data_IF_856767835746
#
_entry.id   IF_856767835746
#
_cell.length_a   1.000
_cell.length_b   1.000
_cell.length_c   1.000
_cell.angle_alpha   90.00
_cell.angle_beta   90.00
_cell.angle_gamma   90.00
#
_symmetry.space_group_name_H-M   'P 1'
#
loop_
_entity.id
_entity.type
_entity.pdbx_description
1 polymer ?
#
# COMPACT_ATOMS: atom_id res chain seq x y z
N UNK A 1 -7.25 20.13 8.31
CA UNK A 1 -6.70 19.54 6.95
C UNK A 1 -6.21 18.19 7.13
N UNK A 2 -5.62 17.39 8.20
CA UNK A 2 -5.72 16.06 8.77
C UNK A 2 -7.20 15.44 9.24
N UNK A 3 -8.33 16.14 9.35
CA UNK A 3 -9.53 15.91 9.50
C UNK A 3 -10.16 15.70 8.08
N UNK A 4 -10.34 16.32 7.33
CA UNK A 4 -10.20 15.41 5.68
C UNK A 4 -9.64 14.38 5.13
N UNK A 5 -8.23 14.21 5.43
CA UNK A 5 -7.72 13.08 5.38
C UNK A 5 -7.80 11.71 5.86
N UNK A 6 -8.43 12.07 7.13
CA UNK A 6 -9.27 10.81 8.18
C UNK A 6 -9.79 10.27 7.25
N UNK A 7 -11.22 10.99 7.10
CA UNK A 7 -12.69 10.92 6.08
C UNK A 7 -12.92 10.73 4.94
N UNK A 8 -11.11 10.71 4.18
CA UNK A 8 -11.33 10.95 2.80
C UNK A 8 -10.95 9.11 2.65
N UNK A 9 -9.72 9.03 3.33
CA UNK A 9 -8.72 7.49 3.23
C UNK A 9 -8.57 6.80 4.21
N UNK A 10 -10.03 6.67 5.21
CA UNK A 10 -9.95 5.88 6.76
C UNK A 10 -9.37 4.62 6.57
N UNK A 11 -9.77 3.68 5.35
CA UNK A 11 -9.07 2.37 5.24
C UNK A 11 -7.57 2.39 4.77
N UNK A 12 -7.18 3.54 3.94
CA UNK A 12 -5.91 4.01 3.70
C UNK A 12 -5.11 3.84 4.80
N UNK A 13 -5.54 4.63 6.33
CA UNK A 13 -5.13 5.08 7.18
C UNK A 13 -5.23 3.34 7.91
N UNK A 14 -6.59 2.93 7.79
CA UNK A 14 -6.00 1.77 8.79
C UNK A 14 -5.34 0.74 8.27
N UNK A 15 -4.89 0.56 6.72
CA UNK A 15 -3.44 -0.61 6.16
C UNK A 15 -2.52 -0.26 6.42
N UNK A 16 -1.97 1.43 6.77
CA UNK A 16 -0.96 2.46 7.46
C UNK A 16 -0.55 1.63 8.17
N UNK A 17 -1.27 1.65 9.02
CA UNK A 17 -1.28 1.02 10.89
C UNK A 17 -1.25 -0.04 11.06
N UNK A 18 -2.27 -1.03 10.37
CA UNK A 18 -1.82 -2.90 10.34
C UNK A 18 -0.33 -2.64 9.56
N UNK A 19 -0.05 -2.32 9.07
CA UNK A 19 1.41 -2.27 8.60
C UNK A 19 2.99 -1.98 9.77
N UNK A 20 2.33 -0.85 10.17
CA UNK A 20 3.05 -0.64 11.44
C UNK A 20 3.05 -1.76 12.14
N UNK A 21 1.86 -1.98 13.12
CA UNK A 21 1.93 -2.89 13.81
C UNK A 21 2.82 -4.34 13.83
N UNK A 22 2.56 -4.88 12.18
CA UNK A 22 3.07 -6.04 11.82
C UNK A 22 4.35 -6.26 11.42
N UNK A 23 4.91 -4.70 11.07
CA UNK A 23 6.45 -4.34 11.22
C UNK A 23 7.30 -4.51 12.18
N UNK A 24 6.40 -4.40 13.36
CA UNK A 24 7.39 -3.81 14.69
C UNK A 24 6.71 -4.88 16.11
N UNK A 25 5.93 -5.60 15.58
CA UNK A 25 5.15 -6.44 16.91
C UNK A 25 6.40 -8.06 16.48
N UNK A 26 6.75 -8.10 17.58
CA UNK A 26 7.06 -9.57 17.88
C UNK A 26 6.63 -10.88 17.59
N UNK A 27 6.06 -11.04 15.99
CA UNK A 27 5.36 -11.77 15.47
C UNK A 27 5.84 -13.72 15.83
N UNK A 28 5.17 -14.39 16.63
CA UNK A 28 5.99 -15.59 16.45
C UNK A 28 6.30 -16.31 15.24
N UNK A 29 6.94 -17.04 15.16
CA UNK A 29 7.25 -18.09 13.85
C UNK A 29 6.66 -19.08 13.59
N UNK A 30 5.86 -19.09 12.67
CA UNK A 30 4.56 -19.96 12.16
C UNK A 30 5.24 -20.92 11.63
N UNK A 31 5.71 -22.29 11.74
CA UNK A 31 6.29 -23.48 11.10
C UNK A 31 6.29 -23.55 9.81
N UNK A 32 4.87 -23.32 9.90
CA UNK A 32 3.89 -23.58 8.12
C UNK A 32 4.48 -22.85 7.35
N UNK A 33 4.80 -21.31 7.16
CA UNK A 33 5.47 -20.14 6.36
C UNK A 33 7.08 -20.31 6.28
N UNK A 34 8.04 -21.20 7.35
CA UNK A 34 9.15 -21.01 7.22
C UNK A 34 9.80 -22.13 5.91
N UNK A 35 8.67 -23.23 5.94
CA UNK A 35 8.99 -23.86 4.51
C UNK A 35 8.79 -23.22 2.77
N UNK A 36 8.34 -21.86 2.87
CA UNK A 36 7.93 -21.42 1.82
C UNK A 36 9.03 -20.27 1.38
N UNK A 37 9.54 -20.60 0.04
CA UNK A 37 10.93 -19.60 0.21
C UNK A 37 10.31 -17.94 0.03
N UNK A 38 11.15 -17.52 0.35
CA UNK A 38 10.88 -15.63 0.30
C UNK A 38 9.76 -15.16 1.04
N UNK A 39 9.10 -16.26 1.61
CA UNK A 39 7.91 -15.92 2.69
C UNK A 39 7.60 -14.21 2.83
N UNK A 40 8.60 -13.87 3.54
CA UNK A 40 8.83 -12.41 3.99
C UNK A 40 8.66 -11.14 2.81
N UNK A 41 9.46 -11.24 1.47
CA UNK A 41 9.62 -10.83 0.44
C UNK A 41 8.14 -11.08 0.48
N UNK A 42 7.19 -11.57 0.17
CA UNK A 42 5.75 -12.08 -0.73
C UNK A 42 5.02 -11.06 0.26
N UNK A 43 5.15 -11.22 2.01
CA UNK A 43 3.92 -10.13 2.99
C UNK A 43 4.80 -9.00 2.43
N UNK A 44 5.74 -8.68 2.48
CA UNK A 44 6.07 -7.30 2.30
C UNK A 44 5.21 -6.56 1.08
N UNK A 45 5.32 -7.76 -0.11
CA UNK A 45 4.71 -6.93 -1.37
C UNK A 45 3.16 -6.78 -1.08
N UNK A 46 2.62 -8.05 -0.89
CA UNK A 46 1.00 -7.98 -0.59
C UNK A 46 0.49 -7.00 0.41
N UNK A 47 1.19 -6.42 1.40
CA UNK A 47 1.04 -5.44 2.74
C UNK A 47 0.92 -3.74 1.31
N UNK A 48 1.86 -4.18 0.84
CA UNK A 48 2.41 -2.73 0.22
C UNK A 48 1.82 -2.20 -1.02
N UNK A 49 0.91 -3.28 -2.09
CA UNK A 49 -0.10 -3.80 -2.86
C UNK A 49 -1.38 -3.34 -2.55
N UNK A 50 -1.62 -3.80 -1.35
CA UNK A 50 -2.92 -3.57 -0.52
C UNK A 50 -3.43 -2.28 -0.17
N UNK A 51 -1.70 -1.78 0.58
CA UNK A 51 -2.04 -0.32 1.04
C UNK A 51 -2.41 0.72 -0.27
N UNK A 52 -1.25 0.74 -1.44
CA UNK A 52 -1.33 1.42 -2.53
C UNK A 52 -2.77 0.74 -3.40
N UNK A 53 -3.00 -0.28 -3.35
CA UNK A 53 -4.31 -0.63 -4.10
C UNK A 53 -5.99 0.27 -3.40
N UNK A 54 -5.46 0.29 -2.16
CA UNK A 54 -6.24 0.74 -1.01
C UNK A 54 -6.83 2.32 -1.41
N UNK A 55 -5.63 3.07 -0.84
CA UNK A 55 -5.58 4.48 -1.41
C UNK A 55 -6.14 4.82 -2.72
N UNK A 56 -5.64 4.32 -3.91
CA UNK A 56 -5.85 4.24 -5.47
C UNK A 56 -7.64 4.42 -5.33
N UNK A 57 -8.35 3.54 -4.80
CA UNK A 57 -9.75 3.18 -5.16
C UNK A 57 -10.24 3.89 -3.84
N UNK A 58 -9.88 4.41 -2.95
CA UNK A 58 -10.00 5.69 -2.08
C UNK A 58 -10.13 7.02 -2.78
N UNK A 59 -8.94 7.11 -3.38
CA UNK A 59 -8.93 8.51 -4.54
C UNK A 59 -9.63 8.36 -5.43
N UNK A 60 -9.84 7.56 -6.45
CA UNK A 60 -10.87 7.28 -7.27
C UNK A 60 -12.34 7.51 -7.11
N UNK A 61 -12.75 7.02 -6.25
CA UNK A 61 -14.30 7.39 -5.59
C UNK A 61 -14.61 8.46 -4.57
N UNK A 62 -13.56 9.10 -4.61
CA UNK A 62 -13.73 10.49 -3.52
C UNK A 62 -13.59 12.14 -4.45
N UNK A 63 -12.80 11.52 -5.73
CA UNK A 63 -12.53 12.82 -6.41
C UNK A 63 -13.39 12.84 -7.82
N UNK A 64 -14.19 13.29 -8.47
CA UNK A 64 -14.72 13.38 -9.66
C UNK A 64 -13.67 13.47 -11.10
N UNK A 65 -12.79 14.85 -10.25
CA UNK A 65 -11.80 15.55 -11.50
C UNK A 65 -10.37 14.44 -10.93
N UNK A 66 -9.40 13.77 -11.44
CA UNK A 66 -8.05 12.89 -11.17
C UNK A 66 -7.05 14.03 -11.40
N UNK A 67 -6.55 14.52 -10.27
CA UNK A 67 -5.18 14.75 -9.69
C UNK A 67 -3.76 14.29 -9.93
N UNK A 68 -3.67 13.84 -11.04
CA UNK A 68 -2.19 12.69 -11.26
C UNK A 68 -1.13 13.13 -10.51
N UNK A 69 -1.11 14.53 -9.57
CA UNK A 69 0.01 14.55 -9.18
C UNK A 69 -0.08 14.24 -7.56
N UNK A 70 -1.42 15.00 -7.03
CA UNK A 70 -2.02 13.97 -5.80
C UNK A 70 -2.35 12.43 -6.00
N UNK A 71 -2.43 11.92 -6.61
CA UNK A 71 -2.69 10.56 -6.71
C UNK A 71 -0.92 10.08 -6.33
N UNK A 72 -0.20 10.88 -7.48
CA UNK A 72 1.38 10.05 -7.36
C UNK A 72 2.23 10.06 -5.78
N UNK A 73 1.55 11.67 -5.54
CA UNK A 73 2.12 11.61 -4.39
C UNK A 73 1.91 10.79 -3.27
N UNK A 74 0.02 10.69 -3.15
CA UNK A 74 -0.41 9.68 -2.08
C UNK A 74 -0.22 8.11 -2.46
N UNK A 75 -0.55 7.95 -3.36
CA UNK A 75 -0.55 6.95 -4.14
C UNK A 75 0.33 5.59 -4.71
N UNK A 76 1.67 6.89 -4.52
CA UNK A 76 3.01 6.21 -4.91
C UNK A 76 3.89 6.58 -4.21
N UNK A 77 4.41 7.60 -4.03
CA UNK A 77 5.52 8.13 -3.44
C UNK A 77 5.43 8.09 -1.81
N UNK A 78 4.30 8.10 -0.77
CA UNK A 78 3.77 8.00 0.47
C UNK A 78 4.28 6.70 0.84
N UNK A 79 3.59 5.62 0.09
CA UNK A 79 3.41 4.41 0.67
C UNK A 79 4.98 3.71 -0.12
N UNK A 80 5.97 4.02 -0.86
CA UNK A 80 7.20 3.75 -1.12
C UNK A 80 8.35 4.34 0.16
N UNK A 81 7.68 5.70 0.57
CA UNK A 81 8.67 6.42 1.62
C UNK A 81 7.76 5.85 2.95
N UNK A 82 7.04 4.92 3.03
CA UNK A 82 6.15 4.71 4.22
C UNK A 82 6.84 2.89 4.45
N UNK A 83 7.19 2.35 3.53
CA UNK A 83 8.12 1.16 3.27
C UNK A 83 10.10 1.06 3.57
N UNK A 84 10.31 2.42 2.85
CA UNK A 84 11.43 2.73 3.70
C UNK A 84 12.02 3.25 5.39
N UNK A 85 10.25 3.82 5.75
CA UNK A 85 10.63 4.24 7.39
C UNK A 85 10.36 3.09 8.13
N UNK A 86 9.69 1.94 7.65
CA UNK A 86 9.25 0.65 7.84
C UNK A 86 10.61 -0.23 8.27
N UNK A 87 11.41 0.03 7.28
CA UNK A 87 13.00 -1.13 7.11
C UNK A 87 13.71 -0.12 7.93
N UNK A 88 13.56 1.24 8.42
CA UNK A 88 14.62 2.08 8.91
C UNK A 88 14.14 1.66 10.64
N UNK A 89 12.70 1.36 11.21
CA UNK A 89 12.27 1.57 12.45
C UNK A 89 12.69 -0.36 12.71
N UNK A 90 12.47 -1.20 12.02
CA UNK A 90 12.75 -2.36 11.56
C UNK A 90 14.60 -2.17 12.53
N UNK A 91 15.38 -1.69 11.58
CA UNK A 91 16.41 -2.29 11.47
C UNK A 91 17.25 -1.19 13.07
N UNK A 92 16.63 0.01 13.71
CA UNK A 92 16.84 0.93 14.56
C UNK A 92 16.10 0.53 15.78
N UNK A 93 14.68 -0.06 15.90
CA UNK A 93 13.82 -0.28 17.04
C UNK A 93 13.55 -1.49 17.69
N UNK A 94 14.10 -2.56 16.67
CA UNK A 94 13.63 -3.85 17.06
C UNK A 94 15.01 -4.43 17.14
N UNK A 95 15.33 -5.59 18.25
CA UNK A 95 16.04 -6.40 18.83
C UNK A 95 15.90 -7.64 17.87
N UNK A 96 15.21 -8.32 17.62
CA UNK A 96 14.42 -9.48 16.51
C UNK A 96 14.24 -9.38 14.91
N UNK A 97 14.30 -8.18 14.54
CA UNK A 97 14.40 -8.07 12.83
C UNK A 97 15.38 -7.25 12.45
N UNK A 98 16.21 -7.49 11.56
CA UNK A 98 16.98 -6.65 10.66
C UNK A 98 16.47 -5.75 9.98
N UNK A 99 16.37 -4.45 9.54
CA UNK A 99 15.93 -4.23 8.01
C UNK A 99 16.88 -4.41 7.38
N UNK A 100 15.90 -5.03 6.08
CA UNK A 100 16.63 -5.89 5.16
C UNK A 100 16.31 -4.68 3.61
N UNK A 101 17.11 -4.34 2.99
CA UNK A 101 17.04 -3.75 1.28
C UNK A 101 16.06 -4.65 0.92
N UNK A 102 16.07 -6.03 0.60
CA UNK A 102 15.54 -7.10 0.09
C UNK A 102 14.25 -6.62 -0.11
N UNK A 103 13.41 -6.46 1.41
CA UNK A 103 12.12 -6.06 1.76
C UNK A 103 12.08 -4.85 1.28
N UNK A 104 12.47 -3.84 1.66
CA UNK A 104 12.44 -2.88 0.80
C UNK A 104 12.05 -2.67 -0.43
N UNK A 105 12.48 -3.72 -1.63
CA UNK A 105 12.42 -3.76 -2.93
C UNK A 105 11.26 -4.38 -3.30
N UNK A 106 10.94 -5.16 -1.88
CA UNK A 106 9.53 -6.23 -2.30
C UNK A 106 8.47 -5.04 -1.97
N UNK A 107 8.65 -4.05 -0.87
CA UNK A 107 7.70 -3.09 -0.63
C UNK A 107 7.18 -2.43 -1.86
N UNK A 108 8.14 -2.16 -2.95
CA UNK A 108 8.55 -0.85 -3.97
C UNK A 108 7.92 -1.65 -4.93
N UNK A 109 7.80 -3.28 -5.07
CA UNK A 109 7.36 -4.10 -6.31
C UNK A 109 5.60 -3.83 -5.76
N UNK A 110 5.45 -4.21 -4.71
CA UNK A 110 3.96 -4.36 -4.00
C UNK A 110 3.64 -2.91 -4.57
N UNK A 111 4.13 -1.69 -4.31
CA UNK A 111 3.67 -0.42 -4.64
C UNK A 111 3.01 -0.35 -6.13
N UNK A 112 4.50 -1.28 -7.14
CA UNK A 112 3.79 -1.05 -8.78
C UNK A 112 2.83 -2.01 -8.83
N UNK A 113 2.45 -2.69 -8.28
CA UNK A 113 1.64 -3.70 -8.22
C UNK A 113 0.01 -3.09 -7.98
N UNK A 114 -0.03 -2.69 -7.07
CA UNK A 114 -0.85 -1.63 -6.53
C UNK A 114 -1.30 -0.68 -7.40
N UNK A 115 0.12 0.11 -8.19
CA UNK A 115 -0.45 1.11 -9.04
C UNK A 115 -1.43 0.47 -10.39
N UNK A 116 -0.68 -0.69 -10.89
CA UNK A 116 -1.49 -1.51 -12.38
C UNK A 116 -2.67 -1.95 -11.92
N UNK A 117 -2.92 -2.30 -10.89
CA UNK A 117 -4.18 -2.82 -10.23
C UNK A 117 -5.12 -0.99 -10.23
N UNK A 118 -4.67 -0.17 -9.84
CA UNK A 118 -5.47 0.96 -9.60
C UNK A 118 -5.82 1.54 -10.90
N UNK A 119 -5.00 1.45 -11.75
CA UNK A 119 -5.26 1.94 -13.08
C UNK A 119 -5.96 1.09 -13.97
N UNK A 120 -6.15 -0.38 -13.61
CA UNK A 120 -7.06 -1.22 -14.28
C UNK A 120 -8.35 -1.08 -13.94
N UNK A 121 -8.26 -0.34 -12.51
CA UNK A 121 -9.51 -0.14 -12.03
C UNK A 121 -10.44 0.94 -13.11
N UNK A 122 -9.67 2.14 -13.11
CA UNK A 122 -10.03 4.08 -13.22
C UNK A 122 -10.78 3.21 -14.81
N UNK A 123 -9.89 2.06 -15.41
CA UNK A 123 -10.16 2.13 -16.89
C UNK A 123 -11.56 1.56 -16.89
N UNK A 124 -12.42 0.75 -16.12
CA UNK A 124 -13.44 0.05 -15.82
C UNK A 124 -14.52 1.37 -15.55
N UNK A 125 -14.17 2.06 -14.37
CA UNK A 125 -15.19 3.10 -14.20
C UNK A 125 -15.40 4.13 -15.16
N UNK A 126 -14.28 4.52 -15.84
CA UNK A 126 -14.28 5.70 -17.08
C UNK A 126 -15.26 4.68 -18.37
N UNK A 127 -15.17 3.55 -18.28
CA UNK A 127 -15.87 2.58 -19.54
C UNK A 127 -17.51 2.57 -19.07
N UNK A 128 -17.38 2.86 -17.92
CA UNK A 128 -18.74 2.59 -17.47
C UNK A 128 -20.06 3.93 -17.24
N UNK A 129 -19.53 4.69 -17.01
CA UNK A 129 -19.73 6.69 -16.89
C UNK A 129 -20.63 7.03 -18.79
N UNK A 130 -19.23 6.57 -19.31
CA UNK A 130 -19.62 6.99 -20.97
C UNK A 130 -21.13 5.84 -21.75
N UNK A 131 -20.87 4.69 -21.55
CA UNK A 131 -22.06 3.67 -21.72
C UNK A 131 -23.37 4.22 -21.04
N UNK A 132 -23.61 4.71 -20.20
CA UNK A 132 -24.73 5.52 -19.14
C UNK A 132 -25.02 7.00 -19.72
N UNK A 133 -24.23 7.57 -20.48
CA UNK A 133 -24.13 9.02 -21.05
C UNK A 133 -24.70 8.52 -22.52
N UNK A 134 -24.15 7.45 -23.17
CA UNK A 134 -24.81 6.85 -24.83
C UNK A 134 -26.35 6.31 -24.84
N UNK A 135 -27.18 6.22 -23.63
CA UNK A 135 -28.63 5.78 -23.67
C UNK A 135 -29.52 6.95 -23.31
#
# INVERSE_FOLDING_TARGET
>A
MLTHYIKTYPLGLLVTLAILVLSLAPIPEVPAVEDVPLADKWTHMVMYATLTLTIWWQYLRSHKCISWQRLIVLGVLAPAAWGGLMELAQAYLTTYRSGDWWDFVANSIGVVIGVVLGLAMRVKVGGRDNKLNAQ
#
